data_IF_604900786346
#
_entry.id   IF_604900786346
#
_cell.length_a   1.000
_cell.length_b   1.000
_cell.length_c   1.000
_cell.angle_alpha   90.00
_cell.angle_beta   90.00
_cell.angle_gamma   90.00
#
_symmetry.space_group_name_H-M   'P 1'
#
loop_
_entity.id
_entity.type
_entity.pdbx_description
1 polymer ?
#
# COMPACT_ATOMS: atom_id res chain seq x y z
N UNK A 1 -27.28 -2.71 -1.34
CA UNK A 1 -26.40 -2.78 -0.03
C UNK A 1 -25.06 -3.49 -0.60
N UNK A 2 -24.81 -2.95 -1.42
CA UNK A 2 -23.04 -3.78 -1.88
C UNK A 2 -22.06 -3.18 -1.00
N UNK A 3 -22.09 -4.54 0.01
CA UNK A 3 -20.57 -4.77 0.72
C UNK A 3 -19.36 -4.41 -0.24
N UNK A 4 -18.77 -3.36 0.31
CA UNK A 4 -17.70 -3.16 -0.49
C UNK A 4 -16.64 -3.88 0.26
N UNK A 5 -16.18 -5.13 -0.26
CA UNK A 5 -15.31 -6.07 0.66
C UNK A 5 -14.13 -4.69 1.19
N UNK A 6 -12.92 -5.58 1.84
CA UNK A 6 -11.96 -4.83 2.19
C UNK A 6 -11.18 -5.09 0.53
N UNK A 7 -11.09 -3.11 0.54
CA UNK A 7 -9.90 -3.54 -0.48
C UNK A 7 -8.56 -3.98 0.38
N UNK A 8 -7.79 -4.82 -0.64
CA UNK A 8 -6.62 -4.99 -0.03
C UNK A 8 -7.06 -6.70 0.09
N UNK A 9 -7.31 -7.84 -0.07
CA UNK A 9 -6.78 -9.05 -0.55
C UNK A 9 -7.61 -9.70 -1.78
N UNK A 10 -7.40 -9.16 -2.53
CA UNK A 10 -7.66 -10.02 -4.41
C UNK A 10 -6.41 -10.81 -4.41
N UNK A 11 -6.67 -12.15 -4.01
CA UNK A 11 -5.13 -13.24 -4.64
C UNK A 11 -4.96 -12.69 -5.90
N UNK A 12 -5.58 -12.11 -6.95
CA UNK A 12 -5.76 -12.03 -8.38
C UNK A 12 -4.51 -10.77 -8.68
N UNK A 13 -4.03 -9.52 -7.45
CA UNK A 13 -3.41 -8.62 -7.43
C UNK A 13 -2.00 -8.90 -7.25
N UNK A 14 -1.32 -9.92 -6.71
CA UNK A 14 -0.09 -10.57 -6.33
C UNK A 14 0.42 -10.92 -7.54
N UNK A 15 1.76 -10.22 -8.04
CA UNK A 15 2.22 -10.25 -9.08
C UNK A 15 3.22 -11.82 -9.46
N UNK A 16 3.03 -12.43 -10.18
CA UNK A 16 4.22 -13.56 -10.02
C UNK A 16 5.63 -13.31 -10.15
N UNK A 17 6.40 -14.41 -9.37
CA UNK A 17 7.27 -14.40 -9.67
C UNK A 17 8.02 -14.64 -10.83
N UNK A 18 9.02 -13.97 -11.47
CA UNK A 18 9.32 -14.29 -13.24
C UNK A 18 10.37 -15.88 -12.88
N UNK A 19 10.94 -16.43 -12.00
CA UNK A 19 11.67 -17.29 -11.97
C UNK A 19 10.76 -18.60 -11.42
N UNK A 20 10.25 -18.71 -10.52
CA UNK A 20 8.98 -19.70 -10.45
C UNK A 20 8.06 -20.01 -10.69
N UNK A 21 7.29 -18.19 -11.02
CA UNK A 21 5.80 -18.63 -11.22
C UNK A 21 4.92 -18.81 -10.44
N UNK A 22 5.31 -18.66 -8.94
CA UNK A 22 4.22 -18.45 -7.78
C UNK A 22 4.00 -17.31 -7.75
N UNK A 23 2.89 -16.62 -7.15
CA UNK A 23 2.36 -15.66 -6.62
C UNK A 23 3.26 -14.99 -5.29
N UNK A 24 3.81 -13.90 -5.76
CA UNK A 24 3.91 -13.44 -4.48
C UNK A 24 3.72 -13.12 -2.85
N UNK A 25 4.60 -12.83 -2.20
CA UNK A 25 4.13 -12.29 -0.78
C UNK A 25 5.70 -11.58 -0.19
N UNK A 26 5.08 -10.50 0.39
CA UNK A 26 6.10 -9.53 0.57
C UNK A 26 6.68 -10.50 1.98
N UNK A 27 8.39 -10.07 1.99
CA UNK A 27 8.78 -8.81 1.23
C UNK A 27 9.32 -9.79 -0.13
N UNK A 28 9.63 -9.32 -1.06
CA UNK A 28 10.12 -9.82 -3.13
C UNK A 28 11.00 -8.38 -3.70
N UNK A 29 11.31 -8.93 -4.11
CA UNK A 29 12.48 -8.18 -4.96
C UNK A 29 11.92 -7.49 -5.95
N UNK A 30 12.07 -6.64 -6.42
CA UNK A 30 11.79 -5.49 -8.11
C UNK A 30 13.26 -5.48 -8.61
N UNK A 31 13.53 -5.93 -9.67
CA UNK A 31 14.47 -5.52 -10.18
C UNK A 31 14.18 -3.86 -10.88
N UNK A 32 15.51 -2.97 -10.45
CA UNK A 32 15.33 -1.37 -11.02
C UNK A 32 15.57 -1.30 -12.08
N UNK A 33 16.59 -1.87 -12.73
CA UNK A 33 16.88 -2.08 -14.13
C UNK A 33 15.60 -2.77 -15.40
N UNK A 34 15.13 -3.70 -15.04
CA UNK A 34 14.52 -4.44 -15.92
C UNK A 34 13.04 -3.61 -16.16
N UNK A 35 12.48 -3.77 -17.32
CA UNK A 35 11.33 -3.75 -18.00
C UNK A 35 10.97 -2.86 -19.00
N UNK A 36 10.15 -2.41 -20.06
CA UNK A 36 8.38 -3.02 -19.27
C UNK A 36 7.90 -4.11 -20.27
N UNK A 37 7.65 -5.55 -19.40
CA UNK A 37 7.00 -5.39 -18.08
C UNK A 37 8.04 -5.34 -17.00
N UNK A 38 7.20 -4.94 -15.10
CA UNK A 38 8.64 -5.19 -14.09
C UNK A 38 8.89 -6.16 -14.07
N UNK A 39 10.01 -6.64 -13.65
CA UNK A 39 10.72 -7.87 -13.00
C UNK A 39 10.42 -8.25 -11.85
N UNK A 40 9.91 -9.17 -11.36
CA UNK A 40 9.52 -9.27 -9.98
C UNK A 40 10.26 -10.37 -9.59
N UNK A 41 10.79 -11.13 -8.35
CA UNK A 41 11.74 -12.16 -7.49
C UNK A 41 11.36 -12.81 -6.68
N UNK A 42 10.40 -13.78 -6.14
CA UNK A 42 10.94 -14.68 -4.98
C UNK A 42 11.94 -14.21 -3.93
N UNK A 43 12.27 -14.10 -2.88
CA UNK A 43 13.80 -14.50 -2.35
C UNK A 43 14.29 -15.67 -2.70
N UNK A 44 13.81 -16.55 -2.88
CA UNK A 44 14.47 -18.20 -2.64
C UNK A 44 15.12 -17.79 -4.64
N UNK A 45 14.50 -17.41 -5.93
CA UNK A 45 15.01 -16.80 -6.87
C UNK A 45 16.10 -16.23 -7.31
N UNK A 46 15.54 -15.07 -6.34
CA UNK A 46 16.94 -13.39 -6.36
C UNK A 46 18.12 -14.37 -5.12
N UNK A 47 18.14 -15.10 -4.36
CA UNK A 47 19.34 -15.82 -3.05
C UNK A 47 19.56 -17.07 -4.53
N UNK A 48 19.37 -17.41 -5.27
CA UNK A 48 19.78 -18.23 -6.07
C UNK A 48 20.28 -17.63 -7.50
N UNK A 49 20.41 -16.48 -7.45
CA UNK A 49 20.95 -15.30 -8.74
C UNK A 49 19.93 -16.00 -10.05
N UNK A 50 19.01 -15.89 -10.26
CA UNK A 50 17.95 -16.29 -11.11
C UNK A 50 18.28 -15.41 -12.32
N UNK A 51 18.92 -15.63 -13.26
CA UNK A 51 19.01 -15.24 -14.36
C UNK A 51 18.24 -15.02 -16.00
N UNK A 52 17.61 -14.16 -16.46
CA UNK A 52 16.45 -14.01 -17.47
C UNK A 52 16.69 -13.31 -18.81
N UNK A 53 16.70 -13.84 -19.77
CA UNK A 53 17.43 -13.17 -21.10
C UNK A 53 18.13 -11.97 -20.62
N UNK A 54 17.55 -10.10 -20.04
CA UNK A 54 17.90 -9.01 -19.64
C UNK A 54 18.22 -8.91 -18.61
N UNK A 55 17.84 -9.58 -17.58
CA UNK A 55 17.94 -9.73 -16.13
C UNK A 55 19.02 -10.34 -16.11
N UNK A 56 19.87 -9.74 -15.28
CA UNK A 56 21.03 -10.35 -14.67
C UNK A 56 20.81 -9.97 -13.10
N UNK A 57 21.64 -11.34 -12.34
CA UNK A 57 21.42 -11.90 -10.84
C UNK A 57 22.24 -9.85 -9.97
N UNK A 58 23.11 -9.36 -10.68
CA UNK A 58 23.57 -8.15 -10.42
C UNK A 58 22.97 -6.68 -10.41
N UNK A 59 21.93 -7.03 -11.25
CA UNK A 59 21.28 -5.56 -11.10
C UNK A 59 20.81 -4.91 -9.85
N UNK A 60 21.11 -3.87 -9.90
CA UNK A 60 19.97 -2.89 -8.71
C UNK A 60 18.70 -3.37 -8.52
N UNK A 61 18.25 -3.02 -7.53
CA UNK A 61 16.71 -3.90 -6.93
C UNK A 61 16.52 -3.05 -6.19
N UNK A 62 15.12 -3.02 -5.61
CA UNK A 62 14.26 -2.36 -4.88
C UNK A 62 13.39 -3.77 -3.95
N UNK A 63 13.32 -3.73 -2.86
CA UNK A 63 12.98 -4.13 -1.47
C UNK A 63 11.42 -4.07 -1.61
N UNK A 64 10.36 -4.59 -1.92
CA UNK A 64 9.11 -4.54 -1.88
C UNK A 64 8.29 -5.37 -0.61
N UNK A 65 8.49 -4.25 0.13
CA UNK A 65 7.67 -4.52 1.76
C UNK A 65 7.06 -3.87 2.58
N UNK A 66 6.28 -3.87 3.27
CA UNK A 66 5.40 -2.69 4.28
C UNK A 66 5.08 -2.76 5.58
N UNK A 67 6.88 -3.68 5.76
CA UNK A 67 7.09 -3.83 7.12
C UNK A 67 8.26 -2.45 7.49
N UNK A 68 7.80 -1.21 7.32
CA UNK A 68 8.88 0.11 7.47
C UNK A 68 7.82 0.87 8.18
N UNK A 69 8.28 2.14 8.94
CA UNK A 69 7.78 2.98 9.50
C UNK A 69 7.33 4.44 8.61
N UNK A 70 6.06 4.93 8.70
CA UNK A 70 5.80 5.84 8.02
C UNK A 70 5.12 6.95 8.22
N UNK A 71 4.40 7.24 8.99
CA UNK A 71 3.71 8.70 9.85
C UNK A 71 4.84 8.24 11.65
N UNK A 72 5.02 7.47 12.22
CA UNK A 72 5.17 7.10 13.60
C UNK A 72 6.49 6.24 13.67
N UNK A 73 7.34 6.19 14.20
CA UNK A 73 8.38 4.75 13.87
C UNK A 73 7.77 4.05 15.09
N UNK A 74 6.90 3.61 15.39
CA UNK A 74 5.98 2.39 16.15
C UNK A 74 4.90 1.77 15.64
N UNK A 75 4.29 2.87 14.26
CA UNK A 75 3.74 2.01 13.26
C UNK A 75 4.31 1.70 11.79
N UNK A 76 3.96 0.65 11.23
CA UNK A 76 4.53 0.08 10.36
C UNK A 76 3.45 0.63 9.29
N UNK A 77 4.04 0.93 7.97
CA UNK A 77 3.02 1.27 6.59
C UNK A 77 1.87 0.20 6.02
N UNK A 78 2.16 -1.58 6.83
CA UNK A 78 1.22 -2.50 6.68
C UNK A 78 0.35 -1.77 8.27
N UNK A 79 0.66 -1.40 8.88
CA UNK A 79 -0.48 -1.29 10.15
C UNK A 79 -0.73 0.05 9.80
N UNK A 80 -0.65 0.74 9.65
CA UNK A 80 -1.03 2.32 8.60
C UNK A 80 -2.54 1.93 8.21
N UNK A 81 -2.11 1.23 6.72
CA UNK A 81 -3.01 0.64 5.93
C UNK A 81 -4.02 -0.15 6.57
N UNK A 82 -4.05 -1.17 7.91
CA UNK A 82 -5.09 -2.12 8.46
C UNK A 82 -5.69 -0.95 8.99
N UNK A 83 -5.55 -0.39 9.79
CA UNK A 83 -6.10 0.72 10.57
C UNK A 83 -6.96 2.20 9.48
N UNK A 84 -6.88 2.20 8.54
CA UNK A 84 -8.08 2.59 8.08
C UNK A 84 -8.69 1.80 7.37
N UNK A 85 -8.70 0.85 7.12
CA UNK A 85 -9.36 -0.30 6.51
C UNK A 85 -10.24 -0.96 7.51
N UNK A 86 -10.03 -0.81 9.12
CA UNK A 86 -10.50 -1.36 10.13
C UNK A 86 -11.64 -0.41 10.26
N UNK A 87 -10.99 1.00 9.93
CA UNK A 87 -11.87 2.45 10.95
C UNK A 87 -12.78 2.53 9.48
N UNK A 88 -12.60 1.89 8.40
CA UNK A 88 -13.88 2.09 7.00
C UNK A 88 -14.97 0.85 7.42
N UNK A 89 -14.54 -0.25 7.97
CA UNK A 89 -15.15 -1.37 8.13
C UNK A 89 -16.12 -1.35 9.36
N UNK A 90 -15.56 -1.07 10.80
CA UNK A 90 -15.73 -0.95 11.74
C UNK A 90 -16.64 0.66 12.19
N UNK A 91 -16.36 1.45 11.55
CA UNK A 91 -16.96 2.93 11.22
C UNK A 91 -16.05 3.35 12.39
N UNK A 92 -15.83 5.11 12.49
CA UNK A 92 -15.51 6.18 13.30
C UNK A 92 -15.95 5.94 14.34
N UNK A 93 -14.79 5.65 15.91
CA UNK A 93 -14.88 5.73 16.82
C UNK A 93 -15.38 4.43 17.65
N UNK A 94 -15.62 3.33 16.98
CA UNK A 94 -15.64 1.93 17.30
C UNK A 94 -14.80 1.23 17.16
N UNK A 95 -13.42 1.67 18.48
CA UNK A 95 -11.99 1.90 18.42
C UNK A 95 -11.83 0.35 19.26
N UNK A 96 -12.89 -0.47 20.09
CA UNK A 96 -13.08 -2.01 20.10
C UNK A 96 -12.75 -2.68 18.85
N UNK A 97 -13.74 -2.89 18.18
CA UNK A 97 -13.91 -3.49 16.83
C UNK A 97 -12.28 -3.05 16.10
N UNK A 98 -12.14 -2.02 15.89
CA UNK A 98 -11.07 -1.39 15.55
C UNK A 98 -9.69 -2.25 15.49
N UNK A 99 -9.27 -2.26 16.88
CA UNK A 99 -8.26 -3.16 17.67
C UNK A 99 -8.25 -4.42 17.59
N UNK A 100 -9.30 -4.85 17.36
CA UNK A 100 -10.06 -6.30 17.15
C UNK A 100 -9.81 -6.78 15.98
N UNK A 101 -10.00 -6.22 14.78
CA UNK A 101 -9.32 -6.59 13.67
C UNK A 101 -7.85 -6.00 13.31
N UNK A 102 -7.31 -5.00 14.19
CA UNK A 102 -5.52 -4.60 13.47
C UNK A 102 -5.10 -5.76 14.63
N UNK A 103 -5.31 -6.57 15.35
CA UNK A 103 -4.79 -7.47 16.31
C UNK A 103 -3.28 -7.42 16.92
N UNK A 104 -2.53 -6.02 16.63
CA UNK A 104 -1.32 -5.61 16.64
C UNK A 104 -1.13 -4.41 17.68
N UNK A 105 -2.50 -4.07 17.85
CA UNK A 105 -2.63 -2.60 18.55
C UNK A 105 -3.62 -2.56 19.41
N UNK A 106 -3.88 -1.89 20.74
CA UNK A 106 -4.73 -1.72 21.56
C UNK A 106 -5.77 -0.70 20.99
N UNK A 107 -7.05 -0.85 22.03
CA UNK A 107 -7.81 0.55 20.90
C UNK A 107 -6.92 2.01 20.95
N UNK A 108 -6.77 2.19 22.64
CA UNK A 108 -6.65 3.61 23.19
C UNK A 108 -5.00 3.98 22.06
N UNK A 109 -4.16 3.09 21.61
CA UNK A 109 -3.22 3.35 20.65
C UNK A 109 -3.98 3.61 19.44
N UNK A 110 -5.14 2.88 18.50
CA UNK A 110 -5.28 3.05 17.14
C UNK A 110 -6.54 4.51 17.33
N UNK A 111 -6.88 4.60 18.44
CA UNK A 111 -8.18 6.32 18.90
C UNK A 111 -6.97 7.23 18.53
N UNK A 112 -5.78 7.27 19.47
CA UNK A 112 -4.59 8.39 19.64
C UNK A 112 -4.41 8.57 18.21
N UNK A 113 -3.74 7.24 17.88
CA UNK A 113 -2.59 7.26 16.47
C UNK A 113 -3.56 8.09 15.06
N UNK A 114 -4.69 7.30 15.04
CA UNK A 114 -6.11 7.92 14.19
C UNK A 114 -6.33 9.50 14.00
N UNK A 115 -6.44 9.84 15.78
CA UNK A 115 -6.81 10.95 16.00
C UNK A 115 -5.61 11.91 15.56
N UNK A 116 -4.48 11.63 15.78
CA UNK A 116 -3.05 12.43 15.78
C UNK A 116 -2.73 12.91 14.75
N UNK A 117 -2.67 11.78 13.41
CA UNK A 117 -2.05 11.50 12.76
C UNK A 117 -3.10 11.87 10.83
N UNK A 118 -4.06 11.33 11.25
CA UNK A 118 -5.45 11.68 10.27
C UNK A 118 -6.47 12.71 10.24
N UNK A 119 -6.67 13.06 11.56
CA UNK A 119 -7.74 14.18 11.95
C UNK A 119 -6.98 15.39 12.59
N UNK A 120 -6.01 15.17 13.26
CA UNK A 120 -6.09 16.83 13.88
C UNK A 120 -4.20 16.92 13.18
N UNK A 121 -3.81 16.03 12.10
CA UNK A 121 -2.91 16.74 11.54
C UNK A 121 -3.02 18.04 10.87
N UNK A 122 -2.43 19.17 10.35
CA UNK A 122 -3.00 20.06 9.28
C UNK A 122 -2.45 19.57 8.07
N UNK A 123 -1.28 18.67 8.47
CA UNK A 123 -0.52 18.40 6.67
C UNK A 123 -1.59 17.79 6.38
N UNK A 124 -2.31 16.48 7.03
CA UNK A 124 -2.97 15.55 6.10
C UNK A 124 -4.73 16.53 5.90
N UNK A 125 -5.27 17.38 6.46
CA UNK A 125 -6.48 18.12 6.43
C UNK A 125 -6.16 19.46 4.97
N UNK A 126 -4.78 20.09 4.93
CA UNK A 126 -4.27 20.72 3.69
C UNK A 126 -3.61 19.85 2.66
N UNK A 127 -3.19 19.04 2.54
CA UNK A 127 -2.55 18.21 1.56
C UNK A 127 -3.70 17.48 0.75
N UNK A 128 -4.45 16.74 1.52
CA UNK A 128 -5.25 15.85 0.86
C UNK A 128 -6.33 16.71 -0.11
N UNK A 129 -7.01 17.84 0.53
CA UNK A 129 -7.82 18.84 0.00
C UNK A 129 -7.16 19.26 -1.45
N UNK A 130 -5.38 19.82 -1.32
CA UNK A 130 -5.13 20.14 -2.51
C UNK A 130 -4.93 19.54 -3.31
N UNK A 131 -4.62 17.94 -2.79
CA UNK A 131 -4.59 16.97 -4.00
C UNK A 131 -5.85 16.77 -4.67
N UNK A 132 -7.10 16.65 -3.92
CA UNK A 132 -8.24 16.49 -4.90
C UNK A 132 -8.65 17.64 -5.83
N UNK A 133 -8.32 19.14 -5.28
CA UNK A 133 -8.48 19.80 -5.83
C UNK A 133 -7.64 20.34 -7.20
N UNK A 134 -6.57 19.72 -7.07
CA UNK A 134 -5.41 19.38 -8.35
C UNK A 134 -5.90 18.25 -9.71
N UNK A 135 -6.96 17.06 -8.95
CA UNK A 135 -7.25 16.34 -9.50
C UNK A 135 -8.37 16.28 -10.09
N UNK A 136 -9.34 17.37 -9.65
CA UNK A 136 -10.33 17.94 -9.99
C UNK A 136 -10.28 18.95 -11.57
N UNK A 137 -8.83 19.70 -10.64
CA UNK A 137 -8.82 21.14 -11.86
C UNK A 137 -8.22 20.17 -13.28
N UNK A 138 -7.22 18.93 -13.10
CA UNK A 138 -6.47 18.16 -14.75
C UNK A 138 -7.63 17.49 -15.41
N UNK A 139 -9.24 17.50 -14.88
CA UNK A 139 -10.09 17.17 -15.31
C UNK A 139 -10.97 17.89 -16.10
N UNK A 140 -10.94 19.00 -15.87
CA UNK A 140 -11.69 20.33 -16.32
C UNK A 140 -10.95 20.63 -17.93
N UNK A 141 -9.88 20.32 -18.05
CA UNK A 141 -8.83 20.84 -19.22
C UNK A 141 -8.89 19.74 -19.96
N UNK A 142 -9.28 18.73 -19.82
CA UNK A 142 -9.49 17.55 -20.62
C UNK A 142 -11.11 17.59 -21.28
N UNK A 143 -12.15 18.43 -20.86
CA UNK A 143 -13.35 18.24 -21.34
C UNK A 143 -13.53 19.21 -22.31
N UNK A 144 -13.24 18.48 -23.75
CA UNK A 144 -13.59 18.78 -25.09
C UNK A 144 -15.05 19.97 -25.40
N UNK A 145 -15.16 21.11 -25.80
CA UNK A 145 -16.20 21.96 -25.63
C UNK A 145 -17.25 21.10 -26.35
N UNK A 146 -18.35 21.10 -26.64
CA UNK A 146 -19.50 20.64 -27.27
C UNK A 146 -19.85 22.05 -28.25
N UNK A 147 -18.98 22.28 -29.57
CA UNK A 147 -20.03 22.95 -30.77
C UNK A 147 -20.96 22.12 -31.58
#
# INVERSE_FOLDING_TARGET
MDRLGPFSNDPSDKPPCRGCSSYLMEPYIKCAECGPPPFFLCLQCFTRGFEYKKHQSDHTYEIMTSDFPVLDPSWTAQEEMALLEAVMDCGFGNWQDVANQMCTKTKEECEKHYMKHFINNPLFASTLLNLKQAEEAKTADTAIPFH
#
